data_IF_415079538284
#
_entry.id   IF_415079538284
#
_cell.length_a   1.000
_cell.length_b   1.000
_cell.length_c   1.000
_cell.angle_alpha   90.00
_cell.angle_beta   90.00
_cell.angle_gamma   90.00
#
_symmetry.space_group_name_H-M   'P 1'
#
loop_
_entity.id
_entity.type
_entity.pdbx_description
1 polymer ?
#
# COMPACT_ATOMS: atom_id res chain seq x y z
N UNK A 1 -25.71 0.47 33.00
CA UNK A 1 -24.57 0.95 32.97
C UNK A 1 -23.35 0.35 32.72
N UNK A 2 -23.40 0.38 31.19
CA UNK A 2 -21.76 -0.44 30.24
C UNK A 2 -21.24 0.91 30.07
N UNK A 3 -19.63 0.32 30.78
CA UNK A 3 -18.68 1.24 30.96
C UNK A 3 -17.85 1.20 29.11
N UNK A 4 -18.03 1.99 28.62
CA UNK A 4 -17.48 2.47 27.36
C UNK A 4 -15.88 2.46 27.83
N UNK A 5 -15.06 1.39 27.00
CA UNK A 5 -13.62 1.43 27.30
C UNK A 5 -13.43 1.91 25.85
N UNK A 6 -12.87 3.33 25.73
CA UNK A 6 -11.85 4.29 25.16
C UNK A 6 -10.23 3.69 24.91
N UNK A 7 -10.31 2.89 23.78
CA UNK A 7 -8.59 2.90 23.43
C UNK A 7 -8.39 2.93 21.93
N UNK A 8 -7.04 3.11 21.90
CA UNK A 8 -6.61 4.34 21.11
C UNK A 8 -5.67 3.57 20.00
N UNK A 9 -5.57 4.11 18.73
CA UNK A 9 -5.15 3.55 18.11
C UNK A 9 -3.47 3.78 17.44
N UNK A 10 -3.19 3.49 16.28
CA UNK A 10 -1.39 3.99 16.07
C UNK A 10 -1.11 3.11 14.96
N UNK A 11 -0.83 3.67 13.63
CA UNK A 11 -0.42 3.37 12.49
C UNK A 11 1.48 3.86 12.51
N UNK A 12 2.31 2.98 11.54
CA UNK A 12 3.70 2.62 11.82
C UNK A 12 4.04 2.32 10.00
N UNK A 13 5.08 2.94 9.15
CA UNK A 13 5.58 3.32 7.80
C UNK A 13 7.09 3.58 7.69
N UNK A 14 8.08 2.64 7.28
CA UNK A 14 9.45 3.10 7.61
C UNK A 14 10.16 2.12 5.98
N UNK A 15 11.62 2.43 5.69
CA UNK A 15 11.81 1.45 4.53
C UNK A 15 13.11 1.43 4.39
N UNK A 16 13.81 0.33 4.44
CA UNK A 16 15.21 0.17 4.50
C UNK A 16 15.15 -1.31 4.07
N UNK A 17 16.65 -0.67 2.65
CA UNK A 17 16.52 -2.43 1.59
C UNK A 17 18.29 -2.62 1.73
N UNK A 18 18.36 -3.94 1.45
CA UNK A 18 19.25 -4.29 1.10
C UNK A 18 19.56 -5.49 0.82
N UNK A 19 20.35 -5.73 -0.66
CA UNK A 19 20.02 -6.98 -1.69
C UNK A 19 21.71 -7.78 -1.62
N UNK A 20 20.85 -8.55 -2.73
CA UNK A 20 22.08 -9.25 -3.50
C UNK A 20 21.39 -9.89 -5.13
N UNK A 21 22.35 -10.32 -5.77
CA UNK A 21 23.89 -10.44 -6.86
C UNK A 21 23.59 -10.43 -8.20
N UNK A 22 24.06 -9.30 -8.82
CA UNK A 22 23.87 -8.91 -10.28
C UNK A 22 23.79 -7.85 -11.30
N UNK A 23 25.19 -7.02 -11.55
CA UNK A 23 25.22 -6.04 -12.46
C UNK A 23 25.01 -4.96 -10.87
N UNK A 24 25.20 -3.46 -11.36
CA UNK A 24 25.62 -2.18 -10.49
C UNK A 24 24.31 -2.21 -10.20
N UNK A 25 23.57 -2.48 -9.17
CA UNK A 25 22.17 -2.25 -8.72
C UNK A 25 21.90 -0.56 -9.34
N UNK A 26 20.64 -0.32 -9.79
CA UNK A 26 20.26 0.86 -10.57
C UNK A 26 19.86 1.10 -9.26
N UNK A 27 20.58 2.33 -8.12
CA UNK A 27 20.07 2.41 -6.68
C UNK A 27 19.16 2.44 -5.97
N UNK A 28 18.54 2.17 -5.22
CA UNK A 28 17.16 1.97 -4.74
C UNK A 28 16.89 3.29 -4.49
N UNK A 29 15.72 3.95 -5.42
CA UNK A 29 14.91 5.54 -5.24
C UNK A 29 14.61 5.32 -3.91
N UNK A 30 14.81 6.12 -3.09
CA UNK A 30 13.67 6.36 -1.69
C UNK A 30 12.40 7.51 -1.75
N UNK A 31 11.24 6.31 -2.07
CA UNK A 31 10.07 7.75 -1.93
C UNK A 31 9.62 8.37 -0.80
N UNK A 32 9.76 7.48 -0.13
CA UNK A 32 9.42 8.30 1.63
C UNK A 32 10.45 7.55 2.55
N UNK A 33 11.07 8.85 3.35
CA UNK A 33 11.75 8.32 4.37
C UNK A 33 11.32 8.65 6.17
N UNK A 34 10.49 8.12 6.67
CA UNK A 34 9.67 8.30 7.94
C UNK A 34 11.11 9.12 9.03
N UNK A 35 11.88 8.55 8.93
CA UNK A 35 13.30 8.85 9.37
C UNK A 35 13.71 10.48 9.68
N UNK A 36 13.22 11.22 8.64
CA UNK A 36 13.36 12.58 8.41
C UNK A 36 12.66 13.21 9.53
N UNK A 37 11.78 12.97 9.98
CA UNK A 37 10.58 13.17 11.15
C UNK A 37 9.48 13.75 10.32
N UNK A 38 9.31 13.83 9.35
CA UNK A 38 8.23 14.48 8.19
C UNK A 38 6.92 13.65 6.96
N UNK A 39 6.01 14.22 7.44
CA UNK A 39 4.73 12.96 6.64
C UNK A 39 5.46 13.16 5.14
N UNK A 40 4.64 12.32 4.64
CA UNK A 40 4.87 11.79 2.75
C UNK A 40 3.94 13.22 2.09
N UNK A 41 3.24 14.17 2.49
CA UNK A 41 3.43 15.25 1.67
C UNK A 41 4.68 16.41 1.49
N UNK A 42 5.59 16.29 2.75
CA UNK A 42 6.37 16.40 2.94
C UNK A 42 7.83 16.16 2.22
N UNK A 43 7.35 15.40 1.53
CA UNK A 43 8.67 14.63 0.56
C UNK A 43 7.98 13.99 -0.70
N UNK A 44 7.21 14.89 -1.04
CA UNK A 44 6.54 14.62 -2.43
C UNK A 44 5.21 13.95 -3.37
N UNK A 45 4.74 13.52 -1.97
CA UNK A 45 3.15 12.54 -1.66
C UNK A 45 2.63 13.76 -1.97
N UNK A 46 1.65 13.71 -3.08
CA UNK A 46 0.39 14.36 -2.68
C UNK A 46 -0.95 13.48 -1.44
N UNK A 47 -1.25 14.31 -0.77
CA UNK A 47 -2.03 13.96 0.12
C UNK A 47 -3.76 14.26 -0.21
N UNK A 48 -4.77 12.74 -0.16
CA UNK A 48 -6.01 13.19 -0.44
C UNK A 48 -6.87 12.50 0.68
N UNK A 49 -7.63 13.15 1.16
CA UNK A 49 -8.70 13.15 2.14
C UNK A 49 -10.48 13.48 2.08
N UNK A 50 -10.91 12.56 2.16
CA UNK A 50 -12.70 12.79 1.84
C UNK A 50 -14.11 12.04 2.95
N UNK A 51 -14.30 12.41 3.20
CA UNK A 51 -14.71 14.56 3.29
C UNK A 51 -13.90 15.18 3.91
N UNK A 52 -12.72 14.70 4.67
CA UNK A 52 -11.21 15.10 5.78
C UNK A 52 -11.43 15.05 6.40
N UNK A 53 -11.82 14.29 7.47
CA UNK A 53 -12.27 13.67 8.96
C UNK A 53 -10.46 13.01 9.49
N UNK A 54 -9.92 12.55 8.28
CA UNK A 54 -8.77 11.60 8.59
C UNK A 54 -7.85 12.17 9.41
N UNK A 55 -7.33 11.44 10.34
CA UNK A 55 -6.53 12.01 11.22
C UNK A 55 -4.59 11.60 10.83
N UNK A 56 -3.90 12.31 10.00
CA UNK A 56 -2.40 12.18 9.67
C UNK A 56 -1.63 12.61 11.09
N UNK A 57 -0.83 12.02 11.84
CA UNK A 57 0.15 12.41 12.32
C UNK A 57 1.70 11.30 12.09
N UNK A 58 2.62 12.05 12.41
CA UNK A 58 3.75 11.11 12.71
C UNK A 58 4.02 10.97 13.88
N UNK A 59 4.98 9.62 13.90
CA UNK A 59 4.70 8.68 15.26
C UNK A 59 6.32 8.79 15.69
N UNK A 60 7.20 9.34 14.62
CA UNK A 60 9.04 9.22 15.24
C UNK A 60 9.41 8.41 14.22
N UNK A 61 9.42 7.05 13.76
CA UNK A 61 9.81 5.98 12.54
C UNK A 61 8.55 5.86 11.62
N UNK A 62 7.73 6.94 11.64
CA UNK A 62 5.98 6.81 10.63
C UNK A 62 5.40 7.88 10.53
N UNK A 63 4.71 7.36 9.53
CA UNK A 63 3.26 8.56 8.84
C UNK A 63 2.04 7.63 9.53
N UNK A 64 1.24 7.87 10.30
CA UNK A 64 0.17 7.50 10.30
C UNK A 64 -0.85 7.61 10.04
N UNK A 65 -1.65 7.16 9.07
CA UNK A 65 -3.45 7.78 8.62
C UNK A 65 -4.25 6.97 9.64
N UNK A 66 -5.22 8.05 9.92
CA UNK A 66 -6.26 7.27 11.11
C UNK A 66 -7.71 7.53 10.29
N UNK A 67 -8.46 6.50 9.53
CA UNK A 67 -9.72 7.18 9.15
C UNK A 67 -10.90 6.76 9.91
N UNK A 68 -11.19 6.43 11.47
CA UNK A 68 -11.60 5.80 12.08
C UNK A 68 -12.95 6.47 12.29
N UNK A 69 -12.57 7.85 12.22
CA UNK A 69 -13.90 8.89 12.71
C UNK A 69 -15.01 9.20 11.98
N UNK A 70 -15.43 8.17 10.65
CA UNK A 70 -16.36 8.18 9.65
C UNK A 70 -16.05 6.42 8.40
N UNK A 71 -17.52 5.88 8.58
CA UNK A 71 -16.94 4.86 7.56
C UNK A 71 -17.80 5.65 6.04
N UNK A 72 -17.51 6.76 6.08
CA UNK A 72 -17.14 7.79 4.75
C UNK A 72 -16.36 8.22 4.14
N UNK A 73 -14.99 7.88 5.61
CA UNK A 73 -13.67 8.68 5.13
C UNK A 73 -12.87 7.57 4.39
N UNK A 74 -12.34 8.22 3.00
CA UNK A 74 -11.14 7.67 2.64
C UNK A 74 -10.37 8.55 2.19
N UNK A 75 -8.97 7.91 2.37
CA UNK A 75 -7.54 9.13 2.57
C UNK A 75 -6.78 8.16 2.30
N UNK A 76 -5.87 8.65 1.25
CA UNK A 76 -4.37 8.33 0.81
C UNK A 76 -3.38 9.27 0.47
N UNK A 77 -2.44 8.73 0.17
CA UNK A 77 -1.53 9.23 -0.66
C UNK A 77 -0.55 9.04 -2.20
N UNK A 78 -0.61 9.60 -2.94
CA UNK A 78 -0.03 9.53 -3.96
C UNK A 78 1.20 9.67 -4.47
N UNK A 79 1.92 9.38 -5.57
CA UNK A 79 3.31 9.98 -6.32
C UNK A 79 3.76 9.55 -7.23
N UNK A 80 4.09 10.39 -8.18
CA UNK A 80 4.66 9.55 -9.21
C UNK A 80 6.36 8.99 -8.85
N UNK A 81 6.52 8.60 -9.40
CA UNK A 81 7.83 7.80 -9.09
C UNK A 81 8.57 8.23 -10.27
N UNK A 82 9.96 8.85 -9.46
CA UNK A 82 10.72 10.05 -10.16
C UNK A 82 11.46 8.87 -11.46
N UNK A 83 11.76 7.70 -11.44
CA UNK A 83 12.40 6.94 -12.20
C UNK A 83 10.97 6.19 -13.10
N UNK A 84 11.35 5.85 -13.73
CA UNK A 84 10.14 5.55 -15.13
C UNK A 84 9.83 3.85 -14.21
N UNK A 85 8.92 3.22 -14.17
CA UNK A 85 8.32 1.90 -13.63
C UNK A 85 8.63 1.08 -14.78
N UNK A 86 8.98 0.50 -15.45
CA UNK A 86 9.17 -0.60 -16.81
C UNK A 86 8.91 -2.01 -16.02
N UNK A 87 8.34 -2.50 -16.21
CA UNK A 87 7.50 -4.18 -15.65
C UNK A 87 8.44 -4.68 -16.69
N UNK A 88 8.43 -4.49 -17.98
CA UNK A 88 9.33 -5.45 -19.16
C UNK A 88 11.29 -5.67 -18.53
N UNK A 89 11.79 -4.64 -17.87
CA UNK A 89 12.78 -4.15 -17.48
C UNK A 89 12.82 -5.31 -16.16
N UNK A 90 11.76 -5.05 -15.81
CA UNK A 90 11.23 -5.36 -13.89
C UNK A 90 11.57 -4.33 -12.84
N UNK A 91 10.74 -4.47 -12.00
CA UNK A 91 11.29 -3.28 -11.04
C UNK A 91 10.67 -3.99 -9.31
N UNK A 92 11.19 -4.17 -7.98
CA UNK A 92 10.49 -4.23 -6.98
C UNK A 92 9.67 -2.52 -6.67
N UNK A 93 9.22 -2.48 -5.77
CA UNK A 93 8.06 -1.30 -4.87
C UNK A 93 8.50 -1.82 -3.15
N UNK A 94 9.62 -1.80 -2.27
CA UNK A 94 9.66 -1.80 -1.04
C UNK A 94 8.61 -0.78 -0.32
N UNK A 95 7.72 -1.49 1.06
CA UNK A 95 7.28 -0.43 2.04
C UNK A 95 7.04 -1.10 3.23
N UNK A 96 7.41 -0.95 4.40
CA UNK A 96 6.97 -0.73 5.35
C UNK A 96 5.22 -0.70 6.07
N UNK A 97 4.62 -1.84 6.56
CA UNK A 97 3.59 -1.35 6.75
C UNK A 97 2.67 -2.02 8.29
N UNK A 98 2.32 -1.30 8.79
CA UNK A 98 1.10 -2.26 10.01
C UNK A 98 -0.02 -1.67 9.74
N UNK A 99 -1.14 -3.01 9.77
CA UNK A 99 -2.15 -2.50 10.11
C UNK A 99 -2.86 -2.95 11.69
N UNK A 100 -3.08 -1.61 12.29
CA UNK A 100 -3.59 -1.85 13.60
C UNK A 100 -5.16 -2.47 13.98
N UNK A 101 -6.18 -1.94 12.73
CA UNK A 101 -7.32 -2.23 12.69
C UNK A 101 -7.69 -1.72 11.56
N UNK A 102 -8.88 -2.50 10.78
CA UNK A 102 -9.42 -2.61 9.69
C UNK A 102 -10.79 -3.44 9.92
N UNK A 103 -11.79 -2.63 9.29
CA UNK A 103 -13.07 -2.55 9.39
C UNK A 103 -13.57 -2.81 7.82
N UNK A 104 -14.22 -3.46 7.43
CA UNK A 104 -14.55 -3.63 5.70
C UNK A 104 -16.65 -4.03 6.18
N UNK A 105 -16.95 -3.16 5.43
CA UNK A 105 -18.73 -4.06 5.31
C UNK A 105 -19.04 -5.03 3.77
N UNK A 106 -18.07 -4.52 2.61
CA UNK A 106 -17.76 -4.84 1.45
C UNK A 106 -16.89 -6.38 1.46
N UNK A 107 -17.63 -7.36 0.65
CA UNK A 107 -16.35 -8.37 0.68
C UNK A 107 -15.27 -7.98 -0.46
N UNK A 108 -15.37 -7.09 -1.57
CA UNK A 108 -14.67 -6.76 -2.45
C UNK A 108 -13.73 -5.54 -2.02
N UNK A 109 -14.09 -4.75 -0.86
CA UNK A 109 -13.11 -3.77 -0.67
C UNK A 109 -12.16 -3.58 0.92
N UNK A 110 -11.42 -3.63 0.72
CA UNK A 110 -10.40 -3.37 1.98
C UNK A 110 -10.36 -2.25 2.46
N UNK A 111 -10.05 -2.06 3.44
CA UNK A 111 -10.28 -0.84 4.64
C UNK A 111 -8.55 -0.06 4.19
N UNK A 112 -7.60 -0.75 3.88
CA UNK A 112 -6.23 -0.33 3.12
C UNK A 112 -5.78 -1.18 1.90
N UNK A 113 -5.56 -0.28 0.95
CA UNK A 113 -4.97 -0.93 0.03
C UNK A 113 -3.84 -0.24 -0.49
N UNK A 114 -2.93 -0.55 -1.42
CA UNK A 114 -1.62 -0.72 -1.89
C UNK A 114 -1.74 -0.30 -3.87
N UNK A 115 -1.87 0.40 -4.14
CA UNK A 115 -1.75 0.82 -5.59
C UNK A 115 -0.57 0.98 -6.49
N UNK A 116 0.11 0.12 -7.25
CA UNK A 116 1.40 0.51 -8.20
C UNK A 116 0.59 0.37 -9.60
N UNK A 117 1.05 1.13 -10.42
CA UNK A 117 1.02 1.08 -11.65
C UNK A 117 2.42 1.32 -12.46
N UNK A 118 2.76 0.92 -13.55
CA UNK A 118 3.78 0.72 -14.61
C UNK A 118 3.71 2.30 -15.52
N UNK A 119 4.87 2.29 -15.87
CA UNK A 119 4.28 3.43 -17.13
C UNK A 119 3.28 3.35 -18.37
N UNK A 120 2.40 2.01 -18.53
CA UNK A 120 1.90 1.88 -19.58
C UNK A 120 0.56 1.69 -18.33
N UNK A 121 0.14 2.23 -17.39
CA UNK A 121 -0.77 2.01 -16.52
C UNK A 121 -1.26 0.32 -16.48
N UNK A 122 -0.43 -0.45 -16.17
CA UNK A 122 -0.55 -2.15 -15.85
C UNK A 122 0.13 -2.44 -14.13
N UNK A 123 -0.52 -2.56 -13.79
CA UNK A 123 -0.17 -2.81 -12.49
C UNK A 123 -1.19 -3.77 -11.45
N UNK A 124 -1.23 -2.98 -10.05
CA UNK A 124 -2.09 -4.10 -9.37
C UNK A 124 -2.71 -3.45 -8.37
N UNK A 125 -3.48 -3.33 -7.86
CA UNK A 125 -4.37 -3.03 -6.17
C UNK A 125 -3.97 -4.23 -5.44
N UNK A 126 -3.44 -4.06 -4.11
CA UNK A 126 -4.02 -4.98 -3.26
C UNK A 126 -4.64 -4.71 -1.81
N UNK A 127 -5.49 -5.21 -1.88
CA UNK A 127 -6.38 -4.69 -0.55
C UNK A 127 -6.00 -5.94 0.93
N UNK A 128 -5.92 -5.01 2.02
CA UNK A 128 -5.53 -6.09 3.15
C UNK A 128 -6.59 -5.59 4.25
N UNK A 129 -6.83 -7.17 4.29
CA UNK A 129 -7.71 -7.10 5.94
C UNK A 129 -6.72 -7.60 7.03
N UNK A 130 -7.51 -8.07 8.25
CA UNK A 130 -6.71 -8.25 9.78
C UNK A 130 -5.85 -9.64 8.99
N UNK A 131 -6.64 -10.40 8.21
CA UNK A 131 -6.13 -11.82 8.22
C UNK A 131 -5.77 -12.40 6.77
N UNK A 132 -5.90 -11.53 5.59
CA UNK A 132 -5.47 -11.87 4.74
C UNK A 132 -4.98 -10.13 3.63
N UNK A 133 -4.33 -10.73 2.42
CA UNK A 133 -4.19 -9.72 1.61
C UNK A 133 -4.76 -10.07 0.25
N UNK A 134 -5.42 -9.18 -0.16
CA UNK A 134 -6.23 -9.68 -1.90
C UNK A 134 -5.43 -9.29 -2.99
N UNK A 135 -5.64 -9.68 -4.15
CA UNK A 135 -5.70 -8.49 -5.07
C UNK A 135 -7.16 -8.28 -5.54
N UNK A 136 -7.03 -6.99 -6.43
CA UNK A 136 -8.42 -6.59 -6.76
C UNK A 136 -8.18 -6.90 -8.58
N UNK A 137 -9.86 -7.52 -8.82
CA UNK A 137 -9.45 -7.80 -10.72
C UNK A 137 -9.70 -6.55 -11.20
N UNK A 138 -9.37 -6.38 -12.32
CA UNK A 138 -10.03 -5.45 -13.68
C UNK A 138 -11.45 -6.11 -14.19
N UNK A 139 -11.96 -7.34 -14.27
CA UNK A 139 -12.50 -8.31 -15.12
C UNK A 139 -13.11 -9.54 -14.09
N UNK A 140 -14.48 -9.36 -13.39
CA UNK A 140 -15.33 -7.75 -13.22
C UNK A 140 -14.00 -6.95 -12.22
N UNK A 141 -14.54 -5.87 -12.20
CA UNK A 141 -13.98 -4.93 -11.96
C UNK A 141 -13.61 -4.57 -10.40
N UNK A 142 -13.04 -4.06 -9.61
CA UNK A 142 -13.15 -4.20 -8.64
C UNK A 142 -13.84 -5.13 -7.50
N UNK A 143 -13.39 -6.25 -7.70
CA UNK A 143 -13.71 -7.90 -7.19
C UNK A 143 -12.20 -8.06 -6.47
N UNK A 144 -12.94 -8.95 -5.36
CA UNK A 144 -11.70 -10.20 -5.01
C UNK A 144 -11.21 -11.00 -5.53
N UNK A 145 -10.06 -11.19 -6.11
CA UNK A 145 -9.20 -11.88 -7.00
C UNK A 145 -8.63 -12.96 -5.69
N UNK A 146 -7.34 -13.15 -6.52
CA UNK A 146 -6.27 -13.90 -5.62
C UNK A 146 -6.37 -13.89 -4.00
N UNK A 147 -6.05 -14.86 -3.48
CA UNK A 147 -5.85 -14.09 -2.22
C UNK A 147 -4.83 -15.02 -1.29
N UNK A 148 -4.13 -14.52 -0.13
CA UNK A 148 -3.59 -15.41 0.65
C UNK A 148 -4.34 -15.09 2.17
N UNK A 149 -3.95 -15.66 3.36
CA UNK A 149 -3.98 -15.72 4.73
C UNK A 149 -2.39 -14.47 4.87
N UNK A 150 -2.52 -14.06 5.74
CA UNK A 150 -1.78 -12.78 6.13
C UNK A 150 -2.17 -12.37 7.81
N UNK A 151 -1.23 -12.56 8.47
CA UNK A 151 -0.80 -12.15 9.81
C UNK A 151 -0.41 -11.16 10.54
N UNK A 152 -0.82 -9.68 10.77
CA UNK A 152 -0.16 -8.57 10.88
C UNK A 152 0.22 -8.70 12.06
N UNK A 153 1.49 -8.45 12.51
CA UNK A 153 1.80 -8.35 13.91
C UNK A 153 2.11 -7.41 14.75
N UNK A 154 2.64 -7.07 16.16
CA UNK A 154 2.52 -5.47 16.57
C UNK A 154 3.99 -4.66 16.19
N UNK A 155 4.60 -5.33 15.13
CA UNK A 155 5.68 -4.46 14.23
C UNK A 155 5.25 -4.44 13.05
N UNK A 156 5.70 -3.55 12.07
CA UNK A 156 5.27 -2.94 10.67
C UNK A 156 6.22 -4.26 10.28
N UNK A 157 5.58 -4.87 8.81
CA UNK A 157 6.32 -6.17 8.20
C UNK A 157 6.82 -4.90 7.30
N UNK A 158 7.68 -5.76 6.91
CA UNK A 158 8.16 -5.04 5.03
C UNK A 158 7.81 -6.32 3.86
N UNK A 159 7.03 -5.35 3.47
CA UNK A 159 6.45 -5.88 1.58
C UNK A 159 7.37 -5.49 0.72
N UNK A 160 7.74 -6.41 -0.08
CA UNK A 160 8.14 -6.09 -1.25
C UNK A 160 7.45 -6.67 -2.42
N UNK A 161 6.39 -5.72 -3.63
CA UNK A 161 6.13 -5.94 -4.63
C UNK A 161 7.00 -6.03 -5.86
N UNK A 162 7.03 -7.26 -6.37
CA UNK A 162 8.17 -7.37 -7.59
C UNK A 162 7.37 -7.26 -8.99
N UNK A 163 7.57 -6.54 -9.89
CA UNK A 163 6.98 -6.72 -11.48
C UNK A 163 7.42 -7.43 -12.03
N UNK A 164 6.56 -8.53 -12.83
CA UNK A 164 8.27 -9.40 -14.01
C UNK A 164 6.90 -9.69 -15.33
N UNK A 165 7.63 -8.72 -16.28
CA UNK A 165 6.48 -9.23 -17.75
C UNK A 165 5.17 -8.98 -17.47
N UNK A 166 4.85 -10.12 -17.33
CA UNK A 166 3.25 -9.48 -17.10
C UNK A 166 2.55 -10.01 -15.23
N UNK A 167 3.40 -10.58 -14.55
CA UNK A 167 2.91 -10.81 -13.71
C UNK A 167 3.79 -10.19 -12.22
N UNK A 168 3.31 -9.77 -11.16
CA UNK A 168 3.46 -9.71 -9.85
C UNK A 168 3.99 -10.51 -9.07
N UNK A 169 4.41 -10.22 -8.13
CA UNK A 169 4.74 -11.31 -6.62
C UNK A 169 4.70 -10.49 -5.43
N UNK A 170 3.91 -10.64 -4.37
CA UNK A 170 4.41 -10.16 -3.40
C UNK A 170 4.75 -11.02 -2.33
N UNK A 171 6.00 -9.78 -1.74
CA UNK A 171 6.73 -10.81 -0.25
C UNK A 171 6.32 -10.11 0.73
N UNK A 172 6.50 -10.98 1.60
CA UNK A 172 5.96 -10.75 3.21
C UNK A 172 7.38 -11.17 4.17
N UNK A 173 8.29 -9.86 4.77
CA UNK A 173 9.59 -10.57 5.45
C UNK A 173 10.42 -11.59 4.65
N UNK A 174 10.17 -11.27 3.53
CA UNK A 174 11.08 -12.23 2.38
C UNK A 174 10.48 -13.37 1.91
N UNK A 175 9.13 -13.78 2.55
CA UNK A 175 8.65 -15.14 2.43
C UNK A 175 7.34 -14.95 1.25
N UNK A 176 7.34 -15.32 0.07
CA UNK A 176 6.69 -14.82 -0.66
C UNK A 176 5.00 -15.68 -0.55
N UNK A 177 4.01 -14.50 -0.54
CA UNK A 177 2.53 -14.75 -0.07
C UNK A 177 1.94 -14.72 -1.35
N UNK A 178 1.97 -14.26 -2.28
CA UNK A 178 0.60 -13.99 -3.32
C UNK A 178 1.72 -13.70 -4.48
N UNK A 179 0.78 -14.23 -5.58
CA UNK A 179 1.65 -14.17 -6.95
C UNK A 179 0.28 -14.35 -7.89
N UNK A 180 -0.14 -13.90 -9.41
CA UNK A 180 -0.51 -12.48 -9.93
C UNK A 180 -0.43 -12.57 -11.11
N UNK A 181 -1.44 -12.55 -11.90
CA UNK A 181 -1.38 -11.00 -13.13
C UNK A 181 -1.61 -10.12 -13.16
N UNK A 182 -0.73 -9.14 -13.80
CA UNK A 182 -1.15 -7.51 -13.83
C UNK A 182 -2.32 -7.52 -14.14
N UNK A 183 -3.08 -6.45 -13.86
CA UNK A 183 -4.24 -5.27 -14.67
C UNK A 183 -4.07 -4.43 -15.60
N UNK A 184 -4.83 -4.40 -16.33
CA UNK A 184 -5.27 -3.43 -17.33
C UNK A 184 -6.03 -2.11 -16.47
N UNK A 185 -5.22 -0.90 -16.20
CA UNK A 185 -6.09 0.81 -15.30
C UNK A 185 -5.84 1.70 -16.85
N UNK A 186 -5.50 1.34 -17.99
CA UNK A 186 -5.68 2.35 -19.16
C UNK A 186 -6.94 2.84 -19.15
N UNK A 187 -7.98 2.53 -18.73
CA UNK A 187 -9.70 2.74 -18.77
C UNK A 187 -9.85 3.75 -17.38
N UNK A 188 -8.55 4.02 -16.73
CA UNK A 188 -8.84 5.21 -15.74
C UNK A 188 -7.76 6.29 -15.87
N UNK A 189 -8.49 7.78 -15.35
CA UNK A 189 -7.79 8.56 -15.60
C UNK A 189 -7.77 9.31 -14.46
N UNK A 190 -6.65 9.66 -13.43
CA UNK A 190 -6.76 10.70 -12.27
C UNK A 190 -5.82 9.86 -11.76
N UNK A 191 -5.06 10.97 -10.29
CA UNK A 191 -4.24 10.31 -9.67
C UNK A 191 -5.17 9.89 -8.13
N UNK A 192 -6.29 9.87 -8.08
CA UNK A 192 -7.05 9.80 -7.37
C UNK A 192 -7.70 8.73 -8.02
N UNK A 193 -8.31 7.20 -7.65
CA UNK A 193 -8.90 6.46 -8.03
C UNK A 193 -9.71 6.13 -6.84
N UNK A 194 -11.01 7.13 -6.06
CA UNK A 194 -11.84 7.25 -5.30
C UNK A 194 -12.81 6.34 -5.55
N UNK A 195 -12.98 5.40 -5.51
CA UNK A 195 -14.39 3.94 -5.93
C UNK A 195 -14.59 4.01 -4.19
#
# INVERSE_FOLDING_TARGET
>A
MMRAHVRRFRVLLGVVVFGSCGGPPIGAQVLFDAAQGTLPQQQGWDYVALPGAAVLAHTGSAARLDTGGSAREQAGFATIAPAVLDRAAGFVVEFMARLIEENHAHPDRAGFSVIVLDQEARGIELGFWRDRVFAQADVPLFTHAEDAALAWGDEASTFSLSFTGLEYSLFVDGARVLRGPLRDYSAFAGVFDVY
#
